data_IF_013357069283
#
_entry.id   IF_013357069283
#
_cell.length_a   1.000
_cell.length_b   1.000
_cell.length_c   1.000
_cell.angle_alpha   90.00
_cell.angle_beta   90.00
_cell.angle_gamma   90.00
#
_symmetry.space_group_name_H-M   'P 1'
#
loop_
_entity.id
_entity.type
_entity.pdbx_description
1 polymer ?
#
# COMPACT_ATOMS: atom_id res chain seq x y z
N UNK A 1 -16.06 -3.15 -4.13
CA UNK A 1 -15.57 -1.79 -3.97
C UNK A 1 -16.02 -1.09 -2.39
N UNK A 2 -17.35 -1.34 -1.90
CA UNK A 2 -17.36 -1.77 -0.45
C UNK A 2 -16.77 -1.77 0.56
N UNK A 3 -16.70 -3.19 0.72
CA UNK A 3 -15.52 -4.07 1.48
C UNK A 3 -14.37 -3.50 1.37
N UNK A 4 -13.65 -3.06 0.28
CA UNK A 4 -12.33 -2.14 0.16
C UNK A 4 -12.64 -1.00 0.90
N UNK A 5 -13.02 0.09 0.92
CA UNK A 5 -13.53 1.34 0.85
C UNK A 5 -13.77 1.14 2.85
N UNK A 6 -14.20 0.06 3.04
CA UNK A 6 -14.96 -0.39 4.83
C UNK A 6 -13.43 -0.52 5.35
N UNK A 7 -13.10 -1.71 4.82
CA UNK A 7 -11.98 -2.18 4.97
C UNK A 7 -10.68 -1.33 5.39
N UNK A 8 -10.54 -0.06 4.66
CA UNK A 8 -9.28 0.93 4.22
C UNK A 8 -8.38 0.13 3.75
N UNK A 9 -8.63 -0.98 2.65
CA UNK A 9 -7.43 -1.83 2.28
C UNK A 9 -6.22 -1.07 1.48
N UNK A 10 -5.35 -0.95 1.37
CA UNK A 10 -4.13 -0.04 0.85
C UNK A 10 -2.93 -1.54 0.54
N UNK A 11 -2.64 -1.85 -1.13
CA UNK A 11 -1.34 -2.46 -1.20
C UNK A 11 -0.21 -1.32 -1.62
N UNK A 12 0.97 -2.53 -1.93
CA UNK A 12 2.51 -1.96 -2.08
C UNK A 12 2.23 -0.06 -3.29
N UNK A 13 1.43 0.38 -3.62
CA UNK A 13 0.91 1.57 -4.57
C UNK A 13 0.76 2.27 -3.48
N UNK A 14 0.02 2.19 -2.42
CA UNK A 14 -0.09 3.45 -1.49
C UNK A 14 1.07 4.60 -1.17
N UNK A 15 2.30 4.77 -1.02
CA UNK A 15 3.35 5.63 -0.58
C UNK A 15 2.94 6.41 -2.23
N UNK A 16 2.55 6.18 -3.22
CA UNK A 16 3.42 6.81 -4.28
C UNK A 16 1.88 7.40 -5.30
N UNK A 17 0.76 6.56 -4.89
CA UNK A 17 -0.18 7.11 -5.31
C UNK A 17 -1.43 7.55 -4.95
N UNK A 18 -1.56 7.40 -3.14
CA UNK A 18 -2.27 7.67 -2.35
C UNK A 18 -2.83 6.08 -1.94
N UNK A 19 -3.82 6.02 -0.89
CA UNK A 19 -4.45 5.27 -0.38
C UNK A 19 -5.96 5.30 -0.65
N UNK A 20 -7.00 4.31 -0.51
CA UNK A 20 -8.37 4.41 -1.04
C UNK A 20 -9.08 5.72 0.20
N UNK A 21 -9.04 5.99 1.02
CA UNK A 21 -9.34 7.64 1.35
C UNK A 21 -8.96 8.86 0.71
N UNK A 22 -7.82 8.29 0.23
CA UNK A 22 -7.43 9.78 -1.07
C UNK A 22 -8.35 9.67 -2.05
N UNK A 23 -9.08 8.71 -2.29
CA UNK A 23 -9.89 8.69 -3.54
C UNK A 23 -11.37 8.67 -3.31
N UNK A 24 -11.59 8.25 -1.74
CA UNK A 24 -13.61 8.40 -1.54
C UNK A 24 -13.74 10.37 -1.76
N UNK A 25 -14.89 10.44 -2.54
CA UNK A 25 -15.13 11.95 -2.60
C UNK A 25 -16.36 11.98 -2.35
N UNK A 26 -17.09 10.84 -2.25
CA UNK A 26 -18.71 10.58 -1.26
C UNK A 26 -19.40 9.78 -1.44
N UNK A 27 -20.32 9.41 -0.02
CA UNK A 27 -20.74 8.43 0.20
C UNK A 27 -22.90 8.70 0.32
N UNK A 28 -23.29 7.37 0.29
CA UNK A 28 -24.19 7.24 1.16
C UNK A 28 -24.42 6.34 2.20
N UNK A 29 -25.04 6.56 3.16
CA UNK A 29 -25.19 5.91 4.30
C UNK A 29 -26.50 5.30 5.06
N UNK A 30 -26.82 4.05 5.39
CA UNK A 30 -27.49 3.58 6.16
C UNK A 30 -27.07 4.00 7.85
N UNK A 31 -27.76 5.13 8.51
CA UNK A 31 -27.04 5.32 9.79
C UNK A 31 -27.76 4.53 11.02
N UNK A 32 -27.55 4.45 11.76
CA UNK A 32 -27.83 3.67 12.99
C UNK A 32 -29.12 3.84 13.35
N UNK A 33 -29.80 4.83 12.87
CA UNK A 33 -30.72 5.17 13.11
C UNK A 33 -31.92 4.69 12.11
N UNK A 34 -31.48 4.47 11.24
CA UNK A 34 -31.74 3.71 9.78
C UNK A 34 -32.60 4.79 8.96
N UNK A 35 -31.88 6.06 9.16
CA UNK A 35 -32.05 7.45 8.14
C UNK A 35 -31.05 6.94 6.77
N UNK A 36 -31.06 7.46 5.63
CA UNK A 36 -30.10 7.48 4.43
C UNK A 36 -29.75 9.07 4.48
N UNK A 37 -28.27 8.70 4.68
CA UNK A 37 -27.58 10.45 4.90
C UNK A 37 -26.74 10.23 3.42
N UNK A 38 -26.77 10.98 3.08
CA UNK A 38 -25.43 11.38 1.85
C UNK A 38 -24.36 12.39 1.95
N UNK A 39 -22.89 12.41 2.34
CA UNK A 39 -22.09 12.92 2.71
C UNK A 39 -20.76 13.08 1.60
N UNK A 40 -20.08 14.23 1.77
CA UNK A 40 -19.45 14.36 -0.03
C UNK A 40 -20.43 15.17 -0.57
N UNK A 41 -19.68 14.61 -1.74
CA UNK A 41 -20.02 14.79 -3.16
C UNK A 41 -19.37 14.35 -4.46
N UNK A 42 -19.35 14.74 -5.75
CA UNK A 42 -18.05 14.28 -6.93
C UNK A 42 -17.08 15.85 -7.32
N UNK A 43 -17.38 16.44 -6.12
CA UNK A 43 -16.29 17.35 -6.06
C UNK A 43 -14.96 17.25 -5.34
N UNK A 44 -13.90 17.22 -6.10
CA UNK A 44 -12.64 17.11 -5.25
C UNK A 44 -12.58 17.86 -3.58
N UNK A 45 -13.07 19.42 -3.24
CA UNK A 45 -12.96 19.69 -2.43
C UNK A 45 -14.58 20.05 -1.84
N UNK A 46 -14.06 19.60 -0.08
CA UNK A 46 -15.23 19.71 0.62
C UNK A 46 -14.48 20.82 1.80
N UNK A 47 -15.68 22.28 1.58
CA UNK A 47 -15.18 23.30 2.30
C UNK A 47 -16.24 23.38 3.50
N UNK A 48 -16.52 22.92 3.96
CA UNK A 48 -17.50 22.95 5.14
C UNK A 48 -17.88 21.43 6.20
N UNK A 49 -17.72 21.69 7.41
CA UNK A 49 -18.04 20.52 8.08
C UNK A 49 -16.84 19.47 8.63
N UNK A 50 -17.74 18.62 9.13
CA UNK A 50 -16.21 16.96 9.24
C UNK A 50 -16.64 15.95 7.93
N UNK A 51 -14.86 15.78 7.65
CA UNK A 51 -14.92 15.14 6.91
C UNK A 51 -15.76 13.36 6.54
N UNK A 52 -17.22 13.37 7.11
CA UNK A 52 -17.36 11.67 7.46
C UNK A 52 -17.43 10.73 6.60
N UNK A 53 -17.44 11.40 5.06
CA UNK A 53 -16.89 10.25 4.21
C UNK A 53 -15.82 10.22 4.39
N UNK A 54 -14.64 10.28 4.58
CA UNK A 54 -13.34 10.10 4.78
C UNK A 54 -13.17 9.00 6.08
N UNK A 55 -13.79 9.60 7.22
CA UNK A 55 -13.87 9.03 8.21
C UNK A 55 -14.36 7.69 8.49
N UNK A 56 -15.15 7.01 7.05
CA UNK A 56 -15.48 5.66 7.07
C UNK A 56 -14.79 5.07 6.38
N UNK A 57 -13.91 5.36 5.80
CA UNK A 57 -12.86 4.67 5.23
C UNK A 57 -12.25 3.97 6.49
N UNK A 58 -12.48 2.78 6.33
CA UNK A 58 -11.55 1.94 7.41
C UNK A 58 -12.08 1.48 8.78
N UNK A 59 -13.36 2.40 8.79
CA UNK A 59 -14.53 2.03 9.83
C UNK A 59 -15.10 0.68 9.56
N UNK A 60 -14.87 -0.51 9.31
CA UNK A 60 -15.77 -1.53 8.91
C UNK A 60 -16.44 -1.49 8.71
N UNK A 61 -17.77 -0.65 8.99
CA UNK A 61 -19.18 -0.41 8.72
C UNK A 61 -19.55 -0.64 9.86
N UNK A 62 -18.77 0.20 11.04
CA UNK A 62 -18.94 1.01 12.06
C UNK A 62 -20.03 1.95 12.25
N UNK A 63 -19.74 2.89 11.56
CA UNK A 63 -20.48 4.23 11.69
C UNK A 63 -21.76 4.01 10.52
N UNK A 64 -22.08 3.19 9.40
CA UNK A 64 -23.27 2.75 9.06
C UNK A 64 -23.15 1.73 8.04
N UNK A 65 -24.01 1.51 6.93
CA UNK A 65 -24.20 0.28 6.14
C UNK A 65 -23.95 1.68 4.76
N UNK A 66 -23.15 1.58 3.67
CA UNK A 66 -22.47 1.99 2.28
C UNK A 66 -23.23 1.35 1.68
N UNK A 67 -24.18 2.44 1.05
CA UNK A 67 -24.77 2.12 -0.03
C UNK A 67 -24.31 2.37 -1.19
N UNK A 68 -24.10 3.77 -1.56
CA UNK A 68 -23.63 4.05 -2.62
C UNK A 68 -21.89 4.91 -2.28
N UNK A 69 -20.82 4.73 -3.16
CA UNK A 69 -19.66 5.24 -2.82
C UNK A 69 -18.87 6.28 -4.21
N UNK A 70 -18.60 7.49 -4.57
CA UNK A 70 -18.06 8.15 -5.52
C UNK A 70 -16.45 8.14 -5.10
N UNK A 71 -16.27 7.76 -6.44
CA UNK A 71 -14.57 7.47 -6.16
C UNK A 71 -13.83 8.33 -7.11
N UNK A 72 -12.84 9.13 -7.01
CA UNK A 72 -11.90 9.81 -7.62
C UNK A 72 -11.40 8.92 -9.20
N UNK A 73 -11.20 8.78 -10.67
CA UNK A 73 -10.40 8.04 -11.64
C UNK A 73 -9.41 8.52 -11.71
N UNK A 74 -8.47 8.33 -12.44
CA UNK A 74 -7.13 8.22 -12.97
C UNK A 74 -7.21 7.89 -14.42
N UNK A 75 -6.79 8.75 -14.94
CA UNK A 75 -6.42 8.11 -16.64
C UNK A 75 -5.49 6.48 -16.59
N UNK A 76 -5.58 5.80 -17.56
CA UNK A 76 -5.24 4.33 -17.32
C UNK A 76 -3.34 4.87 -18.21
N UNK A 77 -2.95 4.81 -17.38
CA UNK A 77 -1.21 4.79 -17.81
C UNK A 77 -1.04 4.16 -19.30
N UNK A 78 -0.36 4.54 -20.43
CA UNK A 78 0.10 4.03 -21.02
C UNK A 78 1.13 2.85 -21.08
N UNK A 79 1.67 2.85 -20.09
CA UNK A 79 2.56 1.84 -19.73
C UNK A 79 2.75 1.58 -18.73
N UNK A 80 3.08 -0.35 -17.95
CA UNK A 80 3.02 -0.87 -16.88
C UNK A 80 3.62 -1.74 -17.22
N UNK A 81 4.70 -1.39 -16.33
CA UNK A 81 6.43 -2.66 -16.39
C UNK A 81 6.69 -2.55 -14.62
N UNK A 82 6.58 -3.78 -14.47
CA UNK A 82 7.44 -4.16 -13.26
C UNK A 82 8.63 -4.70 -13.25
N UNK A 83 9.68 -4.55 -12.53
CA UNK A 83 11.44 -4.69 -12.78
C UNK A 83 11.53 -5.31 -11.04
N UNK A 84 12.34 -6.55 -11.54
CA UNK A 84 12.64 -7.05 -10.22
C UNK A 84 14.52 -7.16 -10.04
N UNK A 85 14.51 -7.19 -8.93
CA UNK A 85 15.83 -6.77 -8.04
C UNK A 85 16.22 -8.46 -7.36
N UNK A 86 16.84 -9.54 -7.23
CA UNK A 86 17.08 -10.70 -6.39
C UNK A 86 18.01 -9.89 -5.44
N UNK A 87 17.91 -9.79 -4.47
CA UNK A 87 18.33 -9.27 -3.57
C UNK A 87 18.40 -9.74 -1.56
N UNK A 88 19.37 -9.13 -0.73
CA UNK A 88 18.50 -9.41 0.59
C UNK A 88 17.71 -8.24 0.96
N UNK A 89 16.66 -9.12 2.22
CA UNK A 89 16.06 -7.68 2.42
C UNK A 89 16.81 -6.15 2.78
N UNK A 90 18.02 -6.28 3.53
CA UNK A 90 18.58 -4.89 3.61
C UNK A 90 18.88 -3.76 2.73
N UNK A 91 19.51 -4.70 1.44
CA UNK A 91 19.56 -3.50 0.00
C UNK A 91 18.10 -3.51 -0.60
N UNK A 92 17.28 -4.45 -0.36
CA UNK A 92 15.78 -3.99 -1.02
C UNK A 92 15.53 -2.19 0.15
N UNK A 93 15.60 -2.31 1.32
CA UNK A 93 15.49 -1.18 2.03
C UNK A 93 16.02 -0.39 1.36
N UNK A 94 17.80 -0.40 0.98
CA UNK A 94 18.35 0.69 0.69
C UNK A 94 17.92 1.28 -0.55
N UNK A 95 17.44 0.31 -1.82
CA UNK A 95 16.80 0.66 -2.99
C UNK A 95 15.62 1.75 -2.50
N UNK A 96 14.95 1.09 -1.78
CA UNK A 96 13.54 1.56 -1.80
C UNK A 96 14.01 2.79 -1.19
N UNK A 97 14.40 3.12 -0.31
CA UNK A 97 14.62 4.92 0.54
C UNK A 97 15.08 5.59 -0.58
N UNK A 98 15.99 4.77 -2.06
CA UNK A 98 16.76 5.81 -2.78
C UNK A 98 16.25 6.03 -3.61
N UNK A 99 15.12 5.43 -4.03
CA UNK A 99 14.16 5.76 -5.27
C UNK A 99 13.02 6.20 -5.16
N UNK A 100 12.40 5.99 -3.68
CA UNK A 100 11.45 6.85 -3.88
C UNK A 100 10.40 8.07 -4.09
N UNK A 101 11.35 8.66 -4.91
CA UNK A 101 11.33 9.86 -5.74
C UNK A 101 11.21 9.72 -7.25
N UNK A 102 11.51 8.43 -8.10
CA UNK A 102 11.28 8.30 -8.99
C UNK A 102 10.12 8.83 -9.66
N UNK A 103 10.13 9.32 -10.46
CA UNK A 103 9.29 9.70 -11.54
C UNK A 103 8.77 8.48 -12.46
N UNK A 104 7.14 8.36 -12.06
CA UNK A 104 6.29 6.93 -12.49
C UNK A 104 6.93 6.17 -11.68
N UNK A 105 7.34 5.52 -10.35
CA UNK A 105 7.69 4.92 -9.18
C UNK A 105 6.10 4.94 -8.73
N UNK A 106 5.43 3.60 -8.98
CA UNK A 106 4.11 3.48 -8.69
C UNK A 106 3.83 2.24 -7.92
N UNK A 107 4.62 1.71 -7.24
CA UNK A 107 4.26 0.60 -6.43
C UNK A 107 5.80 -0.34 -6.33
N UNK A 108 6.26 -0.46 -4.97
CA UNK A 108 7.46 -1.25 -4.93
C UNK A 108 6.88 -2.28 -3.29
N UNK A 109 7.68 -3.09 -3.68
CA UNK A 109 7.50 -4.56 -2.47
C UNK A 109 8.96 -5.23 -2.29
N UNK A 110 9.08 -6.18 -1.54
CA UNK A 110 10.01 -6.91 -1.29
C UNK A 110 9.63 -8.02 -1.05
N UNK A 111 9.59 -9.32 -1.66
CA UNK A 111 9.04 -10.83 -1.10
C UNK A 111 9.72 -11.72 -1.94
N UNK A 112 9.92 -12.77 -1.11
CA UNK A 112 10.73 -14.03 -1.30
C UNK A 112 12.01 -13.47 -2.48
N UNK A 113 12.81 -13.25 -1.65
CA UNK A 113 14.29 -12.44 -1.89
C UNK A 113 14.21 -11.71 -3.26
N UNK A 114 13.08 -10.40 -3.75
CA UNK A 114 13.04 -10.39 -4.60
C UNK A 114 12.10 -8.66 -4.34
N UNK A 115 13.55 -7.95 -4.72
CA UNK A 115 12.64 -6.43 -4.60
C UNK A 115 11.98 -6.15 -5.77
N UNK A 116 10.37 -5.50 -6.03
CA UNK A 116 9.85 -5.43 -7.35
C UNK A 116 9.51 -3.93 -6.89
N UNK A 117 9.60 -3.29 -8.27
CA UNK A 117 9.49 -1.93 -8.85
C UNK A 117 8.74 -1.79 -9.98
N UNK A 118 7.14 -1.29 -9.56
CA UNK A 118 6.63 -1.09 -10.44
C UNK A 118 6.97 0.41 -11.07
N UNK A 119 7.18 0.44 -12.72
CA UNK A 119 6.44 2.02 -13.35
C UNK A 119 5.22 1.76 -14.49
N UNK A 120 4.66 3.14 -13.96
CA UNK A 120 3.40 3.74 -14.53
C UNK A 120 3.39 5.34 -15.21
N UNK A 121 3.47 5.13 -16.56
CA UNK A 121 3.99 6.26 -17.39
C UNK A 121 3.24 6.57 -18.67
N UNK A 122 4.21 6.78 -19.26
CA UNK A 122 4.54 7.25 -21.18
C UNK A 122 5.19 6.16 -21.36
N UNK A 123 5.49 5.64 -22.39
CA UNK A 123 6.37 5.20 -23.25
C UNK A 123 7.27 6.11 -22.63
N UNK A 124 7.40 7.61 -23.74
CA UNK A 124 8.59 8.62 -23.80
C UNK A 124 9.25 8.51 -22.11
N UNK A 125 8.79 8.60 -21.00
CA UNK A 125 9.40 8.71 -19.98
C UNK A 125 10.12 7.33 -19.50
N UNK A 126 9.40 6.46 -19.72
CA UNK A 126 9.93 4.90 -19.54
C UNK A 126 12.04 4.65 -19.37
N UNK A 127 12.43 5.67 -20.47
CA UNK A 127 13.70 5.62 -20.55
C UNK A 127 14.92 5.68 -19.47
N UNK A 128 14.06 7.14 -19.41
CA UNK A 128 14.75 7.97 -18.05
C UNK A 128 14.12 7.38 -16.50
N UNK A 129 13.08 6.89 -16.68
CA UNK A 129 12.54 5.74 -15.47
C UNK A 129 13.95 4.52 -15.42
N UNK A 130 13.77 3.93 -16.51
CA UNK A 130 14.84 2.51 -15.99
C UNK A 130 16.39 3.43 -16.50
N UNK A 131 16.90 4.15 -16.91
CA UNK A 131 18.28 4.51 -16.56
C UNK A 131 18.03 5.08 -14.66
N UNK A 132 17.43 5.40 -13.95
CA UNK A 132 17.32 6.21 -12.71
C UNK A 132 17.15 4.69 -12.24
N UNK A 133 16.52 3.89 -12.25
CA UNK A 133 16.52 2.52 -11.38
C UNK A 133 17.55 1.74 -11.36
N UNK A 134 18.62 1.73 -12.44
CA UNK A 134 19.57 0.65 -12.29
C UNK A 134 19.49 -0.19 -13.60
N UNK A 135 20.65 -0.46 -14.01
CA UNK A 135 21.11 -1.81 -14.73
C UNK A 135 20.77 -3.04 -13.88
N UNK A 136 20.86 -3.18 -13.08
CA UNK A 136 21.14 -4.49 -11.94
C UNK A 136 19.22 -4.75 -11.98
N UNK A 137 18.35 -3.80 -12.66
CA UNK A 137 16.63 -4.16 -12.58
C UNK A 137 16.55 -4.87 -13.60
N UNK A 138 15.59 -6.09 -13.46
CA UNK A 138 15.56 -6.82 -15.05
C UNK A 138 13.78 -6.99 -15.26
N UNK A 139 13.06 -6.60 -16.63
CA UNK A 139 11.48 -6.80 -16.93
C UNK A 139 11.24 -7.86 -16.08
N UNK A 140 10.04 -8.05 -14.78
CA UNK A 140 9.56 -9.06 -14.71
C UNK A 140 8.06 -9.09 -14.87
N UNK A 141 7.37 -10.15 -14.59
CA UNK A 141 5.29 -10.60 -14.47
C UNK A 141 5.27 -9.18 -13.35
N UNK A 142 4.01 -8.94 -13.31
CA UNK A 142 4.00 -8.32 -12.01
C UNK A 142 2.85 -9.28 -11.03
N UNK A 143 3.35 -10.84 -11.43
CA UNK A 143 2.53 -11.73 -9.99
C UNK A 143 3.21 -11.41 -8.80
N UNK A 144 4.37 -11.36 -8.58
CA UNK A 144 4.88 -10.84 -7.45
C UNK A 144 4.15 -9.82 -6.25
N UNK A 145 4.07 -8.63 -7.11
CA UNK A 145 2.97 -7.38 -6.60
C UNK A 145 1.77 -8.11 -6.64
N UNK A 146 1.10 -8.55 -7.29
CA UNK A 146 0.26 -9.03 -6.43
C UNK A 146 -0.12 -10.35 -5.74
N UNK A 147 0.78 -10.83 -5.21
CA UNK A 147 1.16 -12.11 -4.43
C UNK A 147 1.24 -11.15 -2.46
N UNK A 148 1.90 -9.84 -2.77
CA UNK A 148 2.09 -9.03 -1.58
C UNK A 148 1.01 -8.26 -1.56
N UNK A 149 0.52 -8.04 -2.41
CA UNK A 149 -1.21 -7.38 -2.15
C UNK A 149 -2.26 -8.30 -1.60
N UNK A 150 -2.12 -9.47 -1.84
CA UNK A 150 -2.69 -10.85 -1.53
C UNK A 150 -2.78 -11.47 -0.15
N UNK A 151 -1.51 -10.85 0.16
CA UNK A 151 -0.84 -12.02 1.16
C UNK A 151 -0.59 -13.24 0.97
N UNK A 152 -0.72 -13.75 -0.57
CA UNK A 152 -0.29 -14.92 -0.94
C UNK A 152 1.40 -15.56 -0.75
N UNK A 153 2.35 -14.77 -0.13
CA UNK A 153 3.44 -15.22 0.59
C UNK A 153 2.90 -15.70 2.18
N UNK A 154 2.13 -15.02 2.81
CA UNK A 154 1.72 -15.88 4.17
C UNK A 154 2.02 -17.37 4.06
N UNK A 155 2.91 -18.25 3.89
CA UNK A 155 2.57 -19.62 4.44
C UNK A 155 2.86 -20.08 5.59
N UNK A 156 2.65 -19.30 6.16
CA UNK A 156 2.77 -19.60 8.09
C UNK A 156 1.73 -19.28 8.30
N UNK A 157 1.05 -20.03 10.19
CA UNK A 157 0.32 -19.85 10.55
C UNK A 157 0.04 -18.59 11.05
N UNK A 158 1.25 -17.81 11.72
CA UNK A 158 1.03 -16.47 11.97
C UNK A 158 2.06 -15.74 11.57
N UNK A 159 1.37 -14.76 10.89
CA UNK A 159 1.88 -13.47 10.35
C UNK A 159 1.75 -12.42 10.99
N UNK A 160 2.65 -11.60 11.51
CA UNK A 160 2.73 -10.29 12.06
C UNK A 160 2.87 -9.03 11.36
N UNK A 161 2.03 -8.04 11.13
CA UNK A 161 1.76 -6.93 10.80
C UNK A 161 2.96 -5.67 11.47
N UNK A 162 4.31 -5.11 10.81
CA UNK A 162 4.70 -4.38 11.84
C UNK A 162 4.38 -2.37 10.39
N UNK A 163 4.08 -1.89 11.38
CA UNK A 163 3.84 -0.50 10.69
C UNK A 163 5.15 0.67 11.55
N UNK A 164 5.98 1.18 10.97
CA UNK A 164 6.88 1.51 11.59
C UNK A 164 8.14 2.81 10.62
N UNK A 165 9.15 3.39 11.19
CA UNK A 165 9.92 3.89 10.40
C UNK A 165 10.75 3.01 9.29
N UNK A 166 10.62 3.99 8.10
CA UNK A 166 10.94 3.29 6.91
C UNK A 166 12.43 2.90 7.16
N UNK A 167 13.05 3.44 7.75
CA UNK A 167 14.83 3.19 7.68
C UNK A 167 15.30 2.36 8.98
N UNK A 168 14.08 1.78 9.92
CA UNK A 168 14.22 1.00 10.87
C UNK A 168 14.91 -0.48 10.82
N UNK A 169 16.47 -0.93 11.33
CA UNK A 169 17.04 -2.57 11.28
C UNK A 169 15.29 -3.16 10.09
N UNK A 170 15.87 -4.10 9.50
CA UNK A 170 15.49 -5.27 9.07
C UNK A 170 15.98 -6.73 10.30
N UNK A 171 15.53 -7.54 10.06
CA UNK A 171 15.04 -8.83 10.97
C UNK A 171 15.58 -9.59 9.82
N UNK A 172 15.92 -10.58 9.87
CA UNK A 172 16.46 -11.91 9.48
C UNK A 172 14.57 -13.25 9.19
N UNK A 173 13.78 -12.42 10.05
CA UNK A 173 12.51 -13.23 10.04
C UNK A 173 11.54 -12.36 8.94
N UNK A 174 12.20 -11.64 8.54
CA UNK A 174 11.24 -10.64 7.56
C UNK A 174 10.66 -11.66 6.03
N UNK A 175 9.57 -11.88 5.87
CA UNK A 175 8.99 -12.80 4.79
C UNK A 175 8.56 -11.12 3.54
N UNK A 176 8.02 -10.07 3.86
CA UNK A 176 7.97 -9.27 2.97
C UNK A 176 7.85 -8.10 3.46
N UNK A 177 8.02 -7.18 2.61
CA UNK A 177 8.17 -5.06 3.06
C UNK A 177 7.53 -4.48 1.72
N UNK A 178 6.93 -3.86 1.90
CA UNK A 178 6.25 -2.59 1.31
C UNK A 178 6.33 -1.14 2.10
N UNK A 179 5.67 -0.48 1.36
CA UNK A 179 5.26 0.93 1.51
C UNK A 179 6.69 1.72 1.47
N UNK A 180 7.56 1.15 1.34
CA UNK A 180 8.60 1.87 0.87
C UNK A 180 9.88 1.47 2.18
N UNK A 181 8.89 0.97 2.89
CA UNK A 181 10.12 0.12 3.61
C UNK A 181 9.31 0.53 5.13
N UNK A 182 7.97 0.94 5.20
CA UNK A 182 7.21 1.38 6.56
C UNK A 182 6.49 0.29 6.98
N UNK A 183 6.35 -0.80 6.04
CA UNK A 183 5.35 -1.66 6.00
C UNK A 183 6.21 -3.29 5.86
N UNK A 184 6.35 -3.99 7.61
CA UNK A 184 6.90 -4.65 7.56
C UNK A 184 5.77 -6.25 7.77
N UNK A 185 6.33 -6.88 7.21
CA UNK A 185 5.49 -8.87 7.38
C UNK A 185 6.66 -9.61 8.19
N UNK A 186 6.48 -10.27 8.95
CA UNK A 186 7.29 -11.71 9.80
C UNK A 186 6.37 -12.71 10.12
N UNK A 187 6.78 -13.95 9.51
CA UNK A 187 6.74 -14.96 9.94
C UNK A 187 6.99 -15.44 11.61
N UNK A 188 6.28 -16.09 12.39
CA UNK A 188 7.33 -15.84 13.56
C UNK A 188 5.24 -16.88 14.43
N UNK A 189 6.32 -17.90 15.49
CA UNK A 189 5.24 -18.56 16.39
C UNK A 189 5.63 -17.58 17.24
N UNK A 190 6.36 -16.83 17.89
CA UNK A 190 6.69 -16.24 18.75
C UNK A 190 6.84 -14.78 18.67
N UNK A 191 5.76 -14.21 19.21
CA UNK A 191 6.26 -12.53 18.97
C UNK A 191 7.52 -11.64 19.58
N UNK A 192 7.77 -12.15 20.75
CA UNK A 192 8.97 -11.86 21.87
C UNK A 192 10.14 -11.89 20.81
N UNK A 193 10.62 -12.90 20.00
CA UNK A 193 11.81 -13.02 18.82
C UNK A 193 11.44 -11.67 18.25
N UNK A 194 10.63 -11.07 17.32
CA UNK A 194 10.53 -9.97 16.61
C UNK A 194 10.97 -8.77 17.11
N UNK A 195 9.76 -8.71 18.21
CA UNK A 195 10.17 -7.02 19.44
C UNK A 195 10.84 -7.61 20.46
N UNK A 196 11.99 -7.81 20.62
CA UNK A 196 12.37 -7.83 22.01
C UNK A 196 12.33 -6.69 23.24
N UNK A 197 12.24 -5.89 22.61
CA UNK A 197 11.77 -4.50 23.77
C UNK A 197 10.15 -4.18 24.04
N UNK A 198 9.17 -4.93 23.08
CA UNK A 198 7.67 -4.79 23.26
C UNK A 198 7.11 -4.96 24.12
N UNK A 199 7.94 -5.37 25.29
CA UNK A 199 7.58 -5.83 27.15
C UNK A 199 8.36 -4.67 28.01
N UNK A 200 9.00 -4.06 27.31
CA UNK A 200 9.34 -2.85 28.30
C UNK A 200 8.34 -1.31 28.20
N UNK A 201 7.53 -1.31 29.88
CA UNK A 201 7.10 -0.18 29.32
C UNK A 201 7.60 1.24 29.36
N UNK A 202 7.15 2.22 28.80
CA UNK A 202 8.00 3.26 28.77
C UNK A 202 7.76 4.13 29.84
#
# INVERSE_FOLDING_TARGET
>A
VGGMVAAGLAGPSRPYVGGVRDYVLGMKLILPSGEIAAFGGDVMKNVAGYDITRLNVGARGSLGLMLEVALKVLPIPEVVQVYGLVCDPSLAQQHMLAQRRLAGLSASAYCDGELLVRYQGSEQAKPTFEQALGQEFQPVPNTGLAAVRDLNFAHTRHLWRWDGAVDAPVSDQLVAMDWGGALRWFASDIIALLFPDAGKPV
#
